data_IF_299554147481
#
_entry.id   IF_299554147481
#
_cell.length_a   1.000
_cell.length_b   1.000
_cell.length_c   1.000
_cell.angle_alpha   90.00
_cell.angle_beta   90.00
_cell.angle_gamma   90.00
#
_symmetry.space_group_name_H-M   'P 1'
#
loop_
_entity.id
_entity.type
_entity.pdbx_description
1 polymer ?
#
# COMPACT_ATOMS: atom_id res chain seq x y z
N UNK A 1 -36.08 10.73 -25.18
CA UNK A 1 -35.02 12.05 -24.53
C UNK A 1 -34.12 11.76 -24.76
N UNK A 2 -32.94 13.02 -25.15
CA UNK A 2 -31.86 13.22 -25.53
C UNK A 2 -30.91 13.05 -24.16
N UNK A 3 -30.11 12.02 -23.83
CA UNK A 3 -29.10 12.17 -23.04
C UNK A 3 -28.23 13.38 -22.45
N UNK A 4 -28.18 13.96 -21.37
CA UNK A 4 -27.59 15.52 -20.72
C UNK A 4 -26.12 14.43 -20.85
N UNK A 5 -24.98 14.58 -21.59
CA UNK A 5 -23.42 14.25 -21.29
C UNK A 5 -22.73 15.12 -21.15
N UNK A 6 -22.35 15.23 -19.64
CA UNK A 6 -20.83 16.55 -19.78
C UNK A 6 -19.96 16.40 -20.47
N UNK A 7 -19.55 17.18 -20.62
CA UNK A 7 -18.40 17.67 -21.08
C UNK A 7 -17.22 18.33 -19.90
N UNK A 8 -16.40 17.37 -19.50
CA UNK A 8 -15.67 17.06 -18.33
C UNK A 8 -14.18 17.53 -18.66
N UNK A 9 -13.86 19.04 -18.67
CA UNK A 9 -12.30 19.67 -18.92
C UNK A 9 -11.52 19.25 -18.48
N UNK A 10 -11.22 18.48 -17.36
CA UNK A 10 -10.03 18.11 -17.01
C UNK A 10 -10.00 16.16 -16.52
N UNK A 11 -8.51 15.60 -16.28
CA UNK A 11 -9.32 14.42 -15.74
C UNK A 11 -7.90 14.41 -14.71
N UNK A 12 -8.64 12.57 -13.61
CA UNK A 12 -7.95 12.26 -12.76
C UNK A 12 -6.40 12.35 -12.72
N UNK A 13 -5.64 12.66 -12.39
CA UNK A 13 -4.00 11.95 -12.50
C UNK A 13 -3.31 10.48 -12.55
N UNK A 14 -3.21 10.20 -13.59
CA UNK A 14 -2.30 8.61 -13.43
C UNK A 14 -1.22 8.51 -12.46
N UNK A 15 -1.22 7.74 -11.24
CA UNK A 15 -0.46 6.86 -10.72
C UNK A 15 0.02 5.75 -11.07
N UNK A 16 1.22 5.42 -11.23
CA UNK A 16 2.19 3.73 -11.44
C UNK A 16 2.47 3.64 -10.27
N UNK A 17 2.05 2.36 -10.14
CA UNK A 17 2.67 1.90 -8.74
C UNK A 17 3.42 0.45 -9.21
N UNK A 18 4.39 0.31 -8.44
CA UNK A 18 5.57 -1.09 -8.57
C UNK A 18 6.72 -0.39 -10.00
N UNK A 19 7.25 -1.35 -9.99
CA UNK A 19 8.35 -1.43 -10.81
C UNK A 19 8.28 -2.72 -11.83
N UNK A 20 8.31 -3.68 -10.63
CA UNK A 20 8.51 -5.16 -12.12
C UNK A 20 6.93 -5.40 -12.58
N UNK A 21 5.97 -5.10 -12.11
CA UNK A 21 4.74 -5.32 -12.44
C UNK A 21 3.86 -3.73 -12.20
N UNK A 22 3.76 -2.84 -12.64
CA UNK A 22 3.47 -1.55 -12.20
C UNK A 22 1.84 -1.95 -12.40
N UNK A 23 0.80 -0.98 -11.82
CA UNK A 23 -0.25 -1.19 -11.95
C UNK A 23 -0.29 0.76 -11.92
N UNK A 24 -1.33 1.08 -13.07
CA UNK A 24 -1.52 2.16 -12.91
C UNK A 24 -3.15 2.20 -12.65
N UNK A 25 -3.56 3.60 -11.78
CA UNK A 25 -4.97 3.88 -11.44
C UNK A 25 -5.02 5.54 -11.53
N UNK A 26 -6.06 5.88 -12.03
CA UNK A 26 -6.38 7.22 -11.90
C UNK A 26 -7.10 7.27 -13.34
N UNK A 27 -6.93 8.40 -14.25
CA UNK A 27 -7.22 8.93 -15.79
C UNK A 27 -8.79 9.24 -16.12
N UNK A 28 -9.38 9.17 -14.49
CA UNK A 28 -10.83 8.83 -15.14
C UNK A 28 -11.17 10.44 -15.89
N UNK A 29 -11.99 10.74 -16.73
CA UNK A 29 -12.45 11.74 -17.58
C UNK A 29 -13.98 12.02 -17.33
N UNK A 30 -14.92 11.49 -16.46
CA UNK A 30 -15.94 11.70 -15.99
C UNK A 30 -16.25 10.79 -14.62
N UNK A 31 -17.48 10.60 -14.86
CA UNK A 31 -18.08 10.30 -13.43
C UNK A 31 -18.10 8.21 -13.57
N UNK A 32 -18.01 7.61 -12.62
CA UNK A 32 -17.86 5.99 -12.37
C UNK A 32 -19.49 6.05 -12.89
N UNK A 33 -19.80 4.60 -13.38
CA UNK A 33 -21.37 4.36 -13.69
C UNK A 33 -22.28 5.22 -14.59
N UNK A 34 -21.78 6.08 -14.95
CA UNK A 34 -22.78 6.82 -15.85
C UNK A 34 -22.66 6.51 -17.40
N UNK A 35 -23.66 6.24 -17.95
CA UNK A 35 -23.19 5.54 -19.24
C UNK A 35 -23.22 6.63 -20.60
N UNK A 36 -21.98 7.13 -20.96
CA UNK A 36 -21.81 7.98 -22.09
C UNK A 36 -20.35 9.16 -21.32
N UNK A 37 -20.04 8.42 -20.11
CA UNK A 37 -19.11 9.74 -19.04
C UNK A 37 -18.37 9.20 -18.43
N UNK A 38 -18.52 7.28 -18.15
CA UNK A 38 -17.83 6.32 -17.66
C UNK A 38 -16.53 6.18 -17.92
N UNK A 39 -15.44 6.87 -18.60
CA UNK A 39 -13.95 6.92 -19.44
C UNK A 39 -13.45 6.69 -18.06
N UNK A 40 -13.40 5.16 -17.76
CA UNK A 40 -12.29 4.82 -17.11
C UNK A 40 -10.93 3.62 -17.44
N UNK A 41 -10.25 4.99 -17.45
CA UNK A 41 -8.57 4.21 -18.19
C UNK A 41 -8.51 2.72 -17.75
N UNK A 42 -7.98 2.83 -16.16
CA UNK A 42 -7.75 2.25 -15.16
C UNK A 42 -8.65 1.86 -14.18
N UNK A 43 -9.03 0.52 -14.03
CA UNK A 43 -10.51 0.23 -13.21
C UNK A 43 -9.97 0.26 -11.79
N UNK A 44 -10.63 0.23 -10.79
CA UNK A 44 -10.51 0.47 -9.54
C UNK A 44 -9.31 -0.79 -8.94
N UNK A 45 -8.50 -0.48 -8.14
CA UNK A 45 -7.62 -2.02 -7.67
C UNK A 45 -8.21 -2.16 -6.22
N UNK A 46 -7.55 -3.25 -5.73
CA UNK A 46 -8.00 -3.78 -4.79
C UNK A 46 -6.46 -4.33 -3.48
N UNK A 47 -6.34 -3.73 -2.50
CA UNK A 47 -5.47 -3.57 -1.78
C UNK A 47 -5.69 -4.79 -0.52
N UNK A 48 -4.73 -5.67 0.02
CA UNK A 48 -5.01 -6.86 1.05
C UNK A 48 -4.12 -6.17 2.08
N UNK A 49 -4.84 -6.11 3.13
CA UNK A 49 -3.90 -5.44 3.89
C UNK A 49 -3.01 -7.04 5.11
N UNK A 50 -1.84 -6.54 4.83
CA UNK A 50 -0.83 -7.64 6.01
C UNK A 50 0.04 -6.69 7.11
N UNK A 51 -0.02 -7.38 7.75
CA UNK A 51 0.95 -6.73 9.54
C UNK A 51 2.76 -7.44 9.79
N UNK A 52 3.38 -6.90 9.85
CA UNK A 52 4.58 -7.10 10.08
C UNK A 52 4.47 -7.72 11.55
N UNK A 53 3.56 -7.97 12.07
CA UNK A 53 2.98 -8.91 13.63
C UNK A 53 2.22 -9.52 13.27
N UNK A 54 1.98 -10.50 13.77
CA UNK A 54 0.48 -11.08 14.13
C UNK A 54 -0.99 -10.09 15.19
N UNK A 55 -1.74 -9.86 14.68
CA UNK A 55 -2.59 -9.04 14.80
C UNK A 55 -3.56 -10.32 15.84
N UNK A 56 -3.49 -10.12 16.88
CA UNK A 56 -3.62 -10.73 18.22
C UNK A 56 -5.25 -10.37 18.55
N UNK A 57 -5.80 -8.77 18.32
CA UNK A 57 -6.92 -8.60 18.67
C UNK A 57 -7.75 -8.43 17.82
N UNK A 58 -7.31 -9.05 16.47
CA UNK A 58 -8.68 -9.29 15.30
C UNK A 58 -9.29 -10.38 15.44
N UNK A 59 -11.06 -9.96 15.42
CA UNK A 59 -11.65 -10.97 14.86
C UNK A 59 -11.47 -12.49 14.84
N UNK A 60 -12.17 -13.57 15.23
CA UNK A 60 -11.81 -15.08 14.98
C UNK A 60 -12.48 -15.07 13.74
N UNK A 61 -13.37 -14.30 12.87
CA UNK A 61 -13.81 -14.48 12.09
C UNK A 61 -13.23 -14.11 10.62
N UNK A 62 -12.25 -13.13 11.50
CA UNK A 62 -11.35 -12.66 9.97
C UNK A 62 -9.65 -13.48 10.36
N UNK A 63 -9.65 -13.61 11.22
CA UNK A 63 -8.14 -14.42 11.17
C UNK A 63 -7.98 -16.37 10.58
N UNK A 64 -9.41 -16.48 10.41
CA UNK A 64 -9.84 -17.73 10.24
C UNK A 64 -9.18 -18.14 8.73
N UNK A 65 -9.65 -17.16 7.97
CA UNK A 65 -9.51 -16.98 6.56
C UNK A 65 -7.95 -16.82 5.73
N UNK A 66 -7.07 -16.39 6.91
CA UNK A 66 -5.50 -16.45 6.85
C UNK A 66 -4.96 -17.46 7.48
N UNK A 67 -5.08 -18.13 9.14
CA UNK A 67 -4.80 -19.29 9.59
C UNK A 67 -3.01 -18.91 10.36
N UNK A 68 -2.40 -20.04 9.96
CA UNK A 68 -1.17 -19.83 10.31
C UNK A 68 -0.54 -18.79 9.52
N UNK A 69 -0.62 -18.24 8.53
CA UNK A 69 -0.15 -17.35 8.11
C UNK A 69 0.12 -15.88 8.46
N UNK A 70 -0.52 -15.61 9.36
CA UNK A 70 -0.77 -14.25 10.40
C UNK A 70 0.19 -14.03 10.93
N UNK A 71 1.19 -15.23 11.27
CA UNK A 71 2.40 -15.63 12.45
C UNK A 71 3.75 -15.29 11.21
N UNK A 72 3.77 -14.57 10.24
CA UNK A 72 4.60 -14.63 9.33
C UNK A 72 4.30 -13.58 8.03
N UNK A 73 4.62 -12.38 7.82
CA UNK A 73 4.39 -11.69 7.05
C UNK A 73 4.85 -11.86 5.46
N UNK A 74 5.59 -12.48 4.97
CA UNK A 74 6.16 -13.01 3.73
C UNK A 74 5.07 -13.61 3.51
N UNK A 75 4.65 -14.96 4.17
CA UNK A 75 3.89 -16.44 3.60
C UNK A 75 1.99 -15.51 3.85
N UNK A 76 2.26 -14.55 4.72
CA UNK A 76 0.39 -13.87 4.50
C UNK A 76 0.72 -12.93 3.28
N UNK A 77 1.44 -12.19 3.00
CA UNK A 77 1.61 -11.68 1.82
C UNK A 77 1.66 -12.56 0.40
N UNK A 78 2.37 -13.40 0.62
CA UNK A 78 1.89 -14.50 -0.39
C UNK A 78 0.39 -14.97 -0.07
N UNK A 79 0.17 -15.70 0.21
CA UNK A 79 -1.40 -15.91 0.44
C UNK A 79 -2.64 -14.86 0.04
N UNK A 80 -2.48 -13.49 0.14
CA UNK A 80 -3.08 -12.53 -0.29
C UNK A 80 -2.78 -12.15 -1.87
N UNK A 81 -1.85 -12.19 -2.19
CA UNK A 81 -1.19 -12.35 -3.65
C UNK A 81 -1.98 -13.80 -4.51
N UNK A 82 -1.55 -14.71 -4.08
CA UNK A 82 -1.88 -15.76 -4.93
C UNK A 82 -3.18 -16.75 -4.62
N UNK A 83 -3.72 -16.57 -3.51
CA UNK A 83 -4.91 -17.04 -3.02
C UNK A 83 -5.92 -16.17 -3.07
N UNK A 84 -5.87 -14.93 -2.31
CA UNK A 84 -6.99 -13.51 -3.03
C UNK A 84 -6.57 -13.19 -3.78
N UNK A 85 -5.88 -13.28 -5.01
CA UNK A 85 -5.92 -12.25 -5.76
C UNK A 85 -5.76 -10.80 -5.77
N UNK A 86 -4.88 -10.51 -4.44
CA UNK A 86 -4.85 -9.25 -4.31
C UNK A 86 -4.24 -8.37 -5.74
N UNK A 87 -4.67 -7.24 -6.33
CA UNK A 87 -3.71 -6.39 -7.08
C UNK A 87 -2.89 -5.63 -6.50
N UNK A 88 -2.73 -5.36 -5.47
CA UNK A 88 -1.76 -4.75 -4.42
C UNK A 88 -1.74 -5.52 -2.91
N UNK A 89 -0.28 -5.39 -2.22
CA UNK A 89 -0.30 -5.50 -0.67
C UNK A 89 0.02 -4.41 -0.07
N UNK A 90 -0.72 -4.00 1.21
CA UNK A 90 -0.68 -2.97 1.71
C UNK A 90 0.27 -3.75 3.26
N UNK A 91 1.32 -2.92 3.02
CA UNK A 91 2.04 -3.53 4.23
C UNK A 91 1.68 -2.26 5.64
N UNK A 92 0.93 -3.08 6.45
CA UNK A 92 0.76 -2.02 7.53
C UNK A 92 2.33 -2.43 8.77
N UNK A 93 3.61 -1.48 8.77
CA UNK A 93 4.27 -1.78 9.62
C UNK A 93 3.92 -1.57 11.09
N UNK A 94 2.88 -2.27 12.05
CA UNK A 94 2.53 -2.36 13.66
C UNK A 94 3.30 -2.39 14.72
N UNK A 95 4.15 -3.13 14.14
CA UNK A 95 5.23 -3.65 15.23
C UNK A 95 6.25 -2.81 15.58
N UNK A 96 6.47 -1.10 14.41
CA UNK A 96 6.72 -0.56 14.84
C UNK A 96 6.15 0.35 16.22
N UNK A 97 5.06 0.41 16.17
CA UNK A 97 4.65 1.05 17.15
C UNK A 97 4.76 1.46 18.55
N UNK A 98 5.29 2.27 19.15
CA UNK A 98 6.22 1.93 21.11
C UNK A 98 5.27 1.18 22.04
N UNK A 99 3.93 0.95 21.99
CA UNK A 99 3.37 0.67 22.67
C UNK A 99 2.82 -1.04 22.60
N UNK A 100 3.70 -1.62 21.81
CA UNK A 100 3.70 -2.82 21.05
C UNK A 100 5.27 -3.27 20.84
N UNK A 101 5.65 -3.72 20.01
CA UNK A 101 7.14 -4.27 19.93
C UNK A 101 7.93 -3.71 19.75
N UNK A 102 7.63 -1.83 19.53
CA UNK A 102 8.96 -0.86 19.30
C UNK A 102 9.80 -1.47 18.30
N UNK A 103 9.42 -2.18 17.36
CA UNK A 103 10.47 -2.89 16.28
C UNK A 103 10.92 -1.15 15.71
N UNK A 104 12.49 -1.86 15.68
CA UNK A 104 13.74 -0.83 14.87
C UNK A 104 13.59 -0.61 13.39
N UNK A 105 13.55 0.52 12.86
CA UNK A 105 13.72 0.86 11.55
C UNK A 105 14.39 -0.37 10.51
N UNK A 106 15.59 -0.80 11.04
CA UNK A 106 15.91 -1.98 10.38
C UNK A 106 15.47 -3.22 10.15
N UNK A 107 14.60 -3.75 11.28
CA UNK A 107 13.89 -4.90 11.06
C UNK A 107 12.30 -4.23 10.39
N UNK A 108 11.90 -3.37 10.73
CA UNK A 108 10.58 -3.22 9.49
C UNK A 108 10.92 -3.26 8.01
N UNK A 109 12.33 -2.18 7.78
CA UNK A 109 13.31 -2.37 6.20
C UNK A 109 13.23 -3.71 5.47
N UNK A 110 13.89 -4.60 6.69
CA UNK A 110 14.06 -6.07 6.48
C UNK A 110 12.89 -6.98 6.29
N UNK A 111 11.50 -7.07 6.96
CA UNK A 111 10.60 -7.37 6.67
C UNK A 111 10.12 -7.13 5.44
N UNK A 112 10.07 -5.46 4.48
CA UNK A 112 9.48 -4.73 3.61
C UNK A 112 10.65 -5.60 2.58
N UNK A 113 11.64 -5.88 2.57
CA UNK A 113 12.46 -6.66 1.87
C UNK A 113 12.30 -8.04 1.34
N UNK A 114 11.86 -8.70 2.13
CA UNK A 114 11.71 -9.74 2.32
C UNK A 114 10.48 -9.82 1.18
N UNK A 115 9.54 -9.30 1.95
CA UNK A 115 8.07 -9.41 0.95
C UNK A 115 8.30 -8.47 -0.08
N UNK A 116 9.14 -7.95 -0.47
CA UNK A 116 9.14 -7.10 -2.12
C UNK A 116 9.81 -8.56 -2.86
N UNK A 117 11.10 -9.36 -2.12
CA UNK A 117 11.51 -10.79 -3.05
C UNK A 117 10.29 -12.03 -3.14
N UNK A 118 9.30 -12.02 -2.14
CA UNK A 118 8.41 -12.83 -2.08
C UNK A 118 6.83 -12.79 -2.84
N UNK A 119 6.74 -11.12 -3.57
CA UNK A 119 5.90 -11.27 -3.86
C UNK A 119 6.16 -10.44 -5.36
N UNK A 120 4.82 -10.50 -6.50
CA UNK A 120 5.50 -10.19 -7.54
C UNK A 120 4.66 -8.47 -7.96
N UNK A 121 3.23 -8.64 -7.03
CA UNK A 121 2.42 -7.27 -7.12
C UNK A 121 2.76 -6.05 -6.46
N UNK A 122 2.28 -5.01 -6.62
CA UNK A 122 3.17 -3.82 -5.97
C UNK A 122 2.51 -3.81 -4.54
N UNK A 123 3.31 -3.02 -3.68
CA UNK A 123 3.59 -2.09 -2.47
C UNK A 123 3.03 -1.15 -1.80
N UNK A 124 2.03 -1.02 -1.41
CA UNK A 124 1.81 0.20 -0.36
C UNK A 124 2.11 -0.41 0.86
N UNK A 125 3.28 0.69 1.55
CA UNK A 125 3.74 0.49 2.97
C UNK A 125 3.09 1.87 3.63
N UNK A 126 3.20 1.57 4.78
CA UNK A 126 1.77 2.50 5.79
C UNK A 126 2.52 1.95 7.21
N UNK A 127 2.92 3.04 7.97
CA UNK A 127 3.22 3.64 9.25
C UNK A 127 2.08 2.77 10.21
N UNK A 128 2.94 2.77 11.62
CA UNK A 128 2.04 2.53 12.63
C UNK A 128 0.82 3.28 13.14
N UNK A 129 0.72 4.56 12.83
CA UNK A 129 0.04 5.63 12.70
C UNK A 129 0.75 5.78 14.67
N UNK A 130 2.26 6.05 14.58
CA UNK A 130 3.06 6.38 15.83
C UNK A 130 3.70 7.84 14.91
N UNK A 131 3.27 8.89 15.04
CA UNK A 131 3.97 10.12 14.10
C UNK A 131 5.65 10.34 14.13
N UNK A 132 5.97 10.10 15.58
CA UNK A 132 7.54 9.96 15.62
C UNK A 132 8.29 9.05 15.06
N UNK A 133 8.08 7.82 15.66
CA UNK A 133 8.30 6.60 15.15
C UNK A 133 8.20 6.21 13.56
N UNK A 134 6.99 6.91 12.99
CA UNK A 134 6.93 6.78 11.70
C UNK A 134 7.54 7.53 10.64
N UNK A 135 8.41 8.84 11.12
CA UNK A 135 9.23 9.36 10.54
C UNK A 135 10.34 9.18 10.44
N UNK A 136 11.37 7.89 11.51
CA UNK A 136 12.23 7.48 11.49
C UNK A 136 12.08 6.36 10.55
N UNK A 137 11.17 5.43 10.96
CA UNK A 137 11.17 4.39 10.05
C UNK A 137 10.57 4.19 8.78
N UNK A 138 9.76 5.09 8.34
CA UNK A 138 9.49 4.94 6.45
C UNK A 138 9.98 5.46 5.94
N UNK A 139 11.07 6.22 6.42
CA UNK A 139 12.40 7.14 5.78
C UNK A 139 13.80 6.02 5.21
N UNK A 140 13.53 4.96 6.41
CA UNK A 140 14.55 4.01 6.39
C UNK A 140 13.40 2.66 5.33
N UNK A 141 12.23 2.25 5.44
CA UNK A 141 11.54 1.55 4.71
C UNK A 141 11.54 2.04 2.86
N UNK A 142 12.06 3.19 2.61
CA UNK A 142 11.89 3.92 1.58
C UNK A 142 12.81 4.12 0.77
N UNK A 143 14.08 3.90 1.30
CA UNK A 143 15.27 3.56 0.94
C UNK A 143 15.69 2.28 0.62
N UNK A 144 14.93 0.97 1.62
CA UNK A 144 15.12 -0.39 1.54
C UNK A 144 14.19 -0.64 0.23
N UNK A 145 13.30 0.24 0.15
CA UNK A 145 12.37 0.12 -1.09
C UNK A 145 12.70 0.64 -2.26
N UNK A 146 13.88 0.81 -2.50
CA UNK A 146 14.71 1.95 -3.79
C UNK A 146 14.54 1.11 -4.83
N UNK A 147 13.91 1.91 -5.82
CA UNK A 147 13.62 1.74 -7.55
C UNK A 147 12.67 0.35 -7.26
N UNK A 148 12.02 0.24 -6.74
CA UNK A 148 10.66 -1.04 -6.52
C UNK A 148 9.11 0.30 -6.69
N UNK A 149 9.13 0.96 -6.48
CA UNK A 149 8.36 2.40 -6.87
C UNK A 149 7.17 2.38 -6.12
N UNK A 150 7.33 2.33 -4.57
CA UNK A 150 6.25 1.73 -3.88
C UNK A 150 5.29 2.60 -3.32
N UNK A 151 4.29 2.92 -2.70
CA UNK A 151 3.41 3.76 -2.48
C UNK A 151 3.79 3.86 -0.91
N UNK A 152 3.91 4.96 -0.39
CA UNK A 152 3.98 4.98 0.75
C UNK A 152 3.59 6.22 1.39
N UNK A 153 2.56 5.88 2.59
CA UNK A 153 1.61 6.54 3.26
C UNK A 153 1.72 6.03 4.91
N UNK A 154 1.34 7.29 5.74
CA UNK A 154 0.01 8.46 5.41
C UNK A 154 1.11 9.27 5.33
N UNK A 155 0.88 10.17 4.31
CA UNK A 155 1.50 11.83 4.85
C UNK A 155 0.51 12.75 5.71
N UNK A 156 0.78 13.21 6.69
CA UNK A 156 -0.08 14.08 6.99
C UNK A 156 0.83 15.36 7.22
N UNK A 157 0.06 16.88 7.81
CA UNK A 157 0.71 17.99 8.45
C UNK A 157 2.07 17.83 8.60
N UNK A 158 2.01 16.65 9.62
CA UNK A 158 3.17 16.84 10.67
C UNK A 158 4.50 16.00 10.28
N UNK A 159 4.60 15.15 8.97
CA UNK A 159 5.35 14.40 8.45
C UNK A 159 5.35 14.61 7.75
N UNK A 160 4.58 15.00 6.55
CA UNK A 160 4.62 15.20 4.96
C UNK A 160 5.98 15.47 4.42
N UNK A 161 7.02 16.20 4.88
CA UNK A 161 8.53 16.68 4.66
C UNK A 161 9.35 15.47 4.78
N UNK A 162 9.44 15.03 5.62
CA UNK A 162 10.56 13.67 5.53
C UNK A 162 10.22 12.46 5.03
N UNK A 163 8.83 12.08 5.15
CA UNK A 163 8.19 11.22 3.87
C UNK A 163 8.36 11.45 2.67
N UNK A 164 8.13 12.97 2.01
CA UNK A 164 8.11 13.49 0.60
C UNK A 164 9.08 13.23 0.03
N UNK A 165 10.59 13.80 1.35
CA UNK A 165 11.72 13.63 0.47
C UNK A 165 12.53 12.30 0.81
N UNK A 166 11.77 11.66 1.53
CA UNK A 166 12.19 9.72 1.10
C UNK A 166 12.13 9.35 0.03
N UNK A 167 10.51 9.45 -0.32
CA UNK A 167 9.84 9.18 -2.20
C UNK A 167 11.13 9.54 -2.84
N UNK A 168 11.01 10.71 -2.79
CA UNK A 168 11.80 11.43 -4.26
C UNK A 168 13.09 10.93 -4.34
N UNK A 169 13.99 10.42 -3.15
CA UNK A 169 15.00 10.09 -3.06
C UNK A 169 14.98 8.83 -3.69
N UNK A 170 14.05 8.07 -3.45
CA UNK A 170 14.11 6.70 -3.18
C UNK A 170 13.47 5.84 -4.84
N UNK A 171 12.81 6.75 -5.36
CA UNK A 171 11.97 6.64 -6.28
C UNK A 171 11.03 5.49 -6.26
#
# INVERSE_FOLDING_TARGET
MERLIEKWQDKISEVVIGAKKPITIGGETGIYFIDGEDKCPNPPRVAMEVWDMEPEAWPEVLKTNFGNALKDPVEWAKLCADKFSADLICLRLASTHPDTKNASSQEAGKTLEKILKAVSVPLIVIGSSAPEKDNEVMAHCANAAKGENCLFGIATQDNYKTLTAACLSSG
#
